data_IF_983194567133
#
_entry.id   IF_983194567133
#
_cell.length_a   1.000
_cell.length_b   1.000
_cell.length_c   1.000
_cell.angle_alpha   90.00
_cell.angle_beta   90.00
_cell.angle_gamma   90.00
#
_symmetry.space_group_name_H-M   'P 1'
#
loop_
_entity.id
_entity.type
_entity.pdbx_description
1 polymer ?
#
# COMPACT_ATOMS: atom_id res chain seq x y z
N UNK A 1 10.11 -7.16 -6.95
CA UNK A 1 8.84 -7.69 -6.95
C UNK A 1 8.50 -8.79 -8.30
N UNK A 2 7.67 -9.45 -8.02
CA UNK A 2 7.16 -10.40 -8.85
C UNK A 2 5.58 -9.53 -9.13
N UNK A 3 4.93 -9.64 -10.62
CA UNK A 3 4.02 -8.79 -10.94
C UNK A 3 2.76 -9.15 -9.74
N UNK A 4 2.32 -10.17 -9.20
CA UNK A 4 1.57 -10.50 -8.34
C UNK A 4 1.69 -9.26 -7.22
N UNK A 5 2.80 -9.49 -6.83
CA UNK A 5 3.24 -8.74 -5.42
C UNK A 5 2.80 -7.22 -5.74
N UNK A 6 3.41 -6.68 -6.39
CA UNK A 6 2.54 -5.29 -7.20
C UNK A 6 1.28 -5.12 -7.51
N UNK A 7 0.73 -6.27 -8.20
CA UNK A 7 -1.16 -5.97 -8.03
C UNK A 7 -1.48 -5.74 -6.75
N UNK A 8 -0.74 -6.62 -6.35
CA UNK A 8 -1.32 -7.01 -4.54
C UNK A 8 -1.40 -5.74 -3.99
N UNK A 9 -0.67 -4.94 -4.12
CA UNK A 9 0.28 -3.92 -3.51
C UNK A 9 -0.83 -2.60 -3.73
N UNK A 10 -0.90 -2.91 -5.09
CA UNK A 10 -1.85 -1.90 -6.20
C UNK A 10 -3.52 -1.56 -5.18
N UNK A 11 -3.80 -3.18 -5.80
CA UNK A 11 -5.12 -3.47 -5.03
C UNK A 11 -5.50 -3.04 -3.45
N UNK A 12 -4.66 -2.73 -2.58
CA UNK A 12 -4.61 -2.59 -1.25
C UNK A 12 -4.48 -0.84 -1.24
N UNK A 13 -3.68 -0.35 -1.74
CA UNK A 13 -3.71 0.85 -2.36
C UNK A 13 -5.10 1.67 -2.51
N UNK A 14 -5.70 1.13 -3.12
CA UNK A 14 -6.55 2.04 -4.02
C UNK A 14 -7.89 1.39 -3.20
N UNK A 15 -7.79 -0.23 -2.34
CA UNK A 15 -9.42 -0.60 -1.90
C UNK A 15 -8.76 0.40 -0.35
N UNK A 16 -8.01 0.86 0.26
CA UNK A 16 -7.68 2.11 1.16
C UNK A 16 -8.04 3.22 0.90
N UNK A 17 -7.74 3.73 -0.19
CA UNK A 17 -8.82 5.08 -1.00
C UNK A 17 -9.58 4.94 -1.15
N UNK A 18 -10.42 4.21 -1.61
CA UNK A 18 -12.00 3.86 -1.35
C UNK A 18 -12.41 3.89 -0.04
N UNK A 19 -11.80 3.35 1.15
CA UNK A 19 -12.09 3.02 2.24
C UNK A 19 -11.67 4.33 3.15
N UNK A 20 -11.12 5.37 2.53
CA UNK A 20 -10.74 6.25 3.26
C UNK A 20 -11.93 7.77 2.71
N UNK A 21 -12.10 8.21 1.61
CA UNK A 21 -12.99 8.57 0.96
C UNK A 21 -14.37 7.91 1.46
N UNK A 22 -14.70 6.73 1.65
CA UNK A 22 -15.66 6.60 2.10
C UNK A 22 -16.13 6.90 3.59
N UNK A 23 -15.14 6.51 4.68
CA UNK A 23 -15.26 7.17 5.70
C UNK A 23 -15.15 8.54 6.08
N UNK A 24 -14.64 9.80 4.54
CA UNK A 24 -14.65 10.91 5.25
C UNK A 24 -16.35 11.49 4.01
N UNK A 25 -16.82 11.14 3.51
CA UNK A 25 -18.45 11.15 3.31
C UNK A 25 -19.13 10.55 4.54
N UNK A 26 -18.99 9.86 5.05
CA UNK A 26 -19.76 9.17 5.74
C UNK A 26 -19.84 9.81 7.25
N UNK A 27 -18.20 10.27 7.44
CA UNK A 27 -18.16 10.54 8.77
C UNK A 27 -17.33 9.68 9.67
N UNK A 28 -17.49 8.68 9.55
CA UNK A 28 -16.25 7.20 9.65
C UNK A 28 -14.87 7.61 10.21
N UNK A 29 -14.70 8.25 10.86
CA UNK A 29 -13.17 8.42 11.84
C UNK A 29 -12.04 7.05 11.50
N UNK A 30 -13.04 6.47 11.69
CA UNK A 30 -12.36 4.76 12.00
C UNK A 30 -12.08 4.33 10.38
N UNK A 31 -12.79 3.77 9.27
CA UNK A 31 -12.47 3.88 7.99
C UNK A 31 -11.48 4.94 6.83
N UNK A 32 -11.75 5.86 7.68
CA UNK A 32 -10.62 6.99 6.86
C UNK A 32 -9.55 6.54 7.69
N UNK A 33 -9.17 6.69 8.69
CA UNK A 33 -7.92 5.86 9.50
C UNK A 33 -7.36 4.94 8.90
N UNK A 34 -8.09 3.57 8.98
CA UNK A 34 -7.68 2.64 7.94
C UNK A 34 -7.57 2.49 6.81
N UNK A 35 -8.53 3.17 5.94
CA UNK A 35 -8.07 3.48 4.51
C UNK A 35 -6.34 4.01 4.47
N UNK A 36 -6.08 5.09 5.42
CA UNK A 36 -4.85 5.75 4.72
C UNK A 36 -3.79 3.97 5.86
N UNK A 37 -3.78 3.65 6.52
CA UNK A 37 -3.04 2.67 7.02
C UNK A 37 -3.27 1.45 6.22
N UNK A 38 -3.72 1.63 5.10
CA UNK A 38 -3.92 0.55 3.92
C UNK A 38 -2.61 1.08 3.24
N UNK A 39 -3.01 2.31 2.80
CA UNK A 39 -1.88 3.16 1.75
C UNK A 39 -0.62 3.05 2.13
N UNK A 40 -0.76 3.18 3.67
CA UNK A 40 0.66 3.22 4.26
C UNK A 40 1.65 2.17 4.16
N UNK A 41 1.05 1.13 4.13
CA UNK A 41 1.66 -0.41 4.64
C UNK A 41 1.66 -0.92 3.00
N UNK A 42 1.06 -0.56 2.02
CA UNK A 42 1.47 -0.68 0.60
C UNK A 42 2.90 0.24 0.09
N UNK A 43 2.79 1.31 0.95
CA UNK A 43 3.88 2.22 0.27
C UNK A 43 5.05 1.60 1.05
N UNK A 44 5.22 1.11 2.26
CA UNK A 44 6.17 0.49 3.12
C UNK A 44 6.72 -0.82 2.52
N UNK A 45 5.67 -1.71 1.78
CA UNK A 45 6.04 -2.83 1.26
C UNK A 45 6.37 -2.64 0.12
N UNK A 46 6.13 -1.29 -0.92
CA UNK A 46 7.04 -0.89 -2.10
C UNK A 46 8.82 -1.01 -1.73
N UNK A 47 8.60 0.29 -0.71
CA UNK A 47 10.10 0.39 -0.57
C UNK A 47 10.71 -0.60 -0.17
N UNK A 48 10.29 -1.72 0.82
CA UNK A 48 11.03 -3.16 1.22
C UNK A 48 11.48 -3.50 0.22
N UNK A 49 10.63 -3.88 -0.77
CA UNK A 49 10.97 -4.97 -2.01
C UNK A 49 12.13 -3.61 -2.74
N UNK A 50 12.09 -2.69 -3.02
CA UNK A 50 12.85 -1.90 -3.77
C UNK A 50 14.16 -1.80 -3.53
N UNK A 51 14.51 -1.68 -1.94
CA UNK A 51 15.85 -1.81 -1.03
C UNK A 51 16.32 -3.04 -1.37
N UNK A 52 15.39 -4.16 -1.34
CA UNK A 52 15.50 -5.32 -1.75
C UNK A 52 16.23 -6.11 -2.76
N UNK A 53 15.43 -5.09 -4.21
CA UNK A 53 15.55 -4.84 -5.30
C UNK A 53 17.54 -4.74 -5.59
N UNK A 54 17.53 -3.87 -4.96
CA UNK A 54 18.82 -2.66 -4.87
C UNK A 54 19.87 -3.51 -4.38
N UNK A 55 19.62 -4.24 -3.26
CA UNK A 55 20.85 -5.00 -2.51
C UNK A 55 20.69 -6.30 -3.68
N UNK A 56 19.83 -7.21 -3.80
CA UNK A 56 19.91 -8.22 -4.73
C UNK A 56 21.18 -7.94 -6.27
N UNK A 57 20.79 -6.70 -6.98
CA UNK A 57 21.73 -5.88 -8.11
C UNK A 57 23.09 -5.25 -7.52
N UNK A 58 23.71 -5.32 -6.44
CA UNK A 58 24.87 -5.46 -5.60
C UNK A 58 25.51 -6.42 -5.36
N UNK A 59 24.47 -7.11 -5.18
CA UNK A 59 25.22 -8.70 -4.93
C UNK A 59 25.98 -9.59 -6.31
N UNK A 60 24.83 -9.49 -7.37
CA UNK A 60 24.76 -9.51 -8.59
C UNK A 60 25.85 -8.82 -9.36
#
# INVERSE_FOLDING_TARGET
>A
MSIEDRVKATAQNIEGKVQAAAGEITGDTRSKAEGHAKQAEAQATHAKEDVKDALKKAID
#
